data_IF_378174444988
#
_entry.id   IF_378174444988
#
_cell.length_a   1.000
_cell.length_b   1.000
_cell.length_c   1.000
_cell.angle_alpha   90.00
_cell.angle_beta   90.00
_cell.angle_gamma   90.00
#
_symmetry.space_group_name_H-M   'P 1'
#
loop_
_entity.id
_entity.type
_entity.pdbx_description
1 polymer ?
#
# COMPACT_ATOMS: atom_id res chain seq x y z
N UNK A 1 -7.75 -4.98 0.64
CA UNK A 1 -6.71 -4.98 0.80
C UNK A 1 -5.82 -5.38 -0.30
N UNK A 2 -4.39 -4.92 -0.49
CA UNK A 2 -3.75 -5.05 -1.76
C UNK A 2 -2.14 -5.92 -1.70
N UNK A 3 -1.97 -6.05 -0.30
CA UNK A 3 -0.79 -6.84 0.40
C UNK A 3 -1.13 -7.07 1.55
N UNK A 4 -0.38 -8.40 1.73
CA UNK A 4 -0.34 -8.49 3.16
C UNK A 4 1.02 -9.56 3.25
N UNK A 5 1.61 -9.01 4.23
CA UNK A 5 2.87 -9.58 5.13
C UNK A 5 2.43 -10.90 6.21
N UNK A 6 2.81 -11.85 6.34
CA UNK A 6 2.96 -13.28 7.82
C UNK A 6 4.16 -13.25 7.99
N UNK A 7 4.75 -12.96 9.27
CA UNK A 7 5.95 -13.52 10.09
C UNK A 7 5.19 -15.07 10.53
N UNK A 8 6.25 -15.77 10.73
CA UNK A 8 6.32 -16.63 11.23
C UNK A 8 7.45 -17.65 11.88
N UNK A 9 7.45 -18.60 12.77
CA UNK A 9 8.16 -19.40 13.25
C UNK A 9 8.32 -20.77 12.83
N UNK A 10 8.77 -21.38 12.15
CA UNK A 10 9.00 -22.78 11.74
C UNK A 10 10.27 -23.76 12.27
N UNK A 11 9.91 -24.52 12.51
CA UNK A 11 10.49 -26.19 13.44
C UNK A 11 11.35 -27.10 11.74
N UNK A 12 11.18 -26.22 10.89
CA UNK A 12 11.66 -27.33 10.05
C UNK A 12 11.91 -26.14 8.62
N UNK A 13 12.83 -25.29 8.85
CA UNK A 13 12.90 -24.17 7.80
C UNK A 13 14.08 -24.79 6.60
N UNK A 14 15.08 -26.11 6.93
CA UNK A 14 15.58 -26.77 5.96
C UNK A 14 14.72 -27.12 5.19
N UNK A 15 13.75 -27.89 5.71
CA UNK A 15 12.36 -28.50 4.78
C UNK A 15 11.90 -28.02 3.55
N UNK A 16 11.32 -26.46 4.26
CA UNK A 16 11.05 -25.35 3.56
C UNK A 16 12.06 -25.16 2.45
N UNK A 17 12.85 -25.02 2.08
CA UNK A 17 13.97 -24.72 1.53
C UNK A 17 14.31 -25.43 0.55
N UNK A 18 14.43 -26.99 0.55
CA UNK A 18 14.35 -28.03 0.06
C UNK A 18 12.67 -28.00 -1.05
N UNK A 19 11.53 -27.40 -0.23
CA UNK A 19 10.90 -27.87 -1.35
C UNK A 19 9.89 -26.69 -1.86
N UNK A 20 10.91 -25.59 -1.43
CA UNK A 20 10.42 -23.97 -2.34
C UNK A 20 10.80 -24.16 -3.99
N UNK A 21 11.66 -25.08 -4.31
CA UNK A 21 12.35 -25.76 -5.39
C UNK A 21 11.43 -26.28 -5.94
N UNK A 22 10.33 -27.14 -5.49
CA UNK A 22 9.38 -27.95 -6.54
C UNK A 22 7.99 -27.15 -6.18
N UNK A 23 7.72 -25.94 -6.11
CA UNK A 23 6.55 -25.12 -6.27
C UNK A 23 5.78 -25.22 -7.70
N UNK A 24 4.76 -25.32 -7.80
CA UNK A 24 4.34 -25.35 -9.09
C UNK A 24 3.78 -23.64 -9.46
N UNK A 25 4.75 -23.08 -10.34
CA UNK A 25 4.28 -21.54 -10.70
C UNK A 25 5.36 -21.15 -12.10
N UNK A 26 4.85 -20.14 -12.89
CA UNK A 26 4.88 -19.94 -13.89
C UNK A 26 6.46 -19.08 -14.57
N UNK A 27 7.50 -18.83 -13.45
CA UNK A 27 8.68 -18.76 -12.87
C UNK A 27 8.80 -18.32 -11.37
N UNK A 28 9.86 -19.00 -11.23
CA UNK A 28 10.76 -19.06 -9.78
C UNK A 28 12.31 -18.08 -9.78
N UNK A 29 12.29 -17.37 -8.55
CA UNK A 29 13.43 -16.89 -8.68
C UNK A 29 13.88 -16.82 -7.44
N UNK A 30 15.32 -17.34 -6.76
CA UNK A 30 15.77 -17.38 -5.21
C UNK A 30 17.00 -16.71 -5.46
N UNK A 31 16.90 -16.28 -4.31
CA UNK A 31 17.91 -15.39 -3.83
C UNK A 31 18.74 -15.83 -2.45
N UNK A 32 19.98 -16.11 -2.53
CA UNK A 32 20.65 -16.23 -1.04
C UNK A 32 21.45 -15.20 -0.49
N UNK A 33 20.67 -13.82 -0.37
CA UNK A 33 21.04 -12.60 0.38
C UNK A 33 22.97 -13.23 0.87
N UNK A 34 23.57 -12.04 0.29
CA UNK A 34 24.99 -11.87 1.04
C UNK A 34 24.46 -11.70 2.35
N UNK A 35 24.99 -12.12 3.48
CA UNK A 35 24.97 -12.30 4.89
C UNK A 35 24.85 -10.51 5.04
N UNK A 36 23.35 -9.93 5.53
CA UNK A 36 23.67 -8.72 6.27
C UNK A 36 22.72 -9.07 7.57
N UNK A 37 23.10 -8.52 8.71
CA UNK A 37 22.41 -8.77 9.96
C UNK A 37 20.71 -7.51 10.03
N UNK A 38 19.69 -8.77 10.22
CA UNK A 38 18.03 -8.18 9.93
C UNK A 38 17.54 -8.11 8.38
N UNK A 39 18.81 -9.27 7.78
CA UNK A 39 18.20 -9.89 6.33
C UNK A 39 17.52 -10.71 6.42
N UNK A 40 16.93 -11.73 5.49
CA UNK A 40 16.67 -12.97 5.32
C UNK A 40 17.53 -14.27 4.61
N UNK A 41 17.86 -15.25 4.75
CA UNK A 41 19.06 -15.96 4.29
C UNK A 41 18.80 -16.64 3.21
N UNK A 42 17.40 -16.83 2.63
CA UNK A 42 16.69 -17.33 1.30
C UNK A 42 15.40 -16.13 0.92
N UNK A 43 15.39 -15.65 -0.11
CA UNK A 43 14.06 -15.14 -0.31
C UNK A 43 13.89 -15.78 -1.59
N UNK A 44 12.84 -16.42 -1.30
CA UNK A 44 11.91 -17.23 -2.78
C UNK A 44 10.92 -16.38 -3.53
N UNK A 45 10.68 -15.96 -4.65
CA UNK A 45 9.66 -15.10 -5.20
C UNK A 45 9.33 -16.11 -6.25
N UNK A 46 7.60 -16.65 -5.83
CA UNK A 46 7.21 -17.36 -7.21
C UNK A 46 6.09 -16.01 -8.33
N UNK A 47 6.32 -16.53 -9.37
CA UNK A 47 5.20 -16.03 -10.22
C UNK A 47 4.16 -16.78 -10.35
N UNK A 48 3.12 -16.37 -10.48
CA UNK A 48 1.44 -16.74 -10.82
C UNK A 48 0.65 -16.15 -11.52
N UNK A 49 1.37 -15.72 -12.75
CA UNK A 49 0.93 -14.67 -13.66
C UNK A 49 0.63 -13.38 -13.40
N UNK A 50 -1.02 -12.96 -12.79
CA UNK A 50 -1.42 -12.26 -12.25
C UNK A 50 -0.67 -11.81 -10.94
N UNK A 51 -0.21 -12.47 -10.12
CA UNK A 51 0.39 -12.03 -9.21
C UNK A 51 1.60 -12.87 -8.54
N UNK A 52 2.50 -12.32 -7.92
CA UNK A 52 3.56 -13.07 -7.35
C UNK A 52 3.44 -13.24 -5.63
N UNK A 53 4.10 -14.25 -5.20
CA UNK A 53 4.31 -14.29 -3.65
C UNK A 53 5.76 -14.74 -3.38
N UNK A 54 5.95 -13.70 -2.15
CA UNK A 54 7.34 -13.90 -1.38
C UNK A 54 7.23 -14.48 -0.49
N UNK A 55 8.14 -15.61 -0.30
CA UNK A 55 8.43 -16.04 0.41
C UNK A 55 10.31 -16.08 1.16
N UNK A 56 10.14 -15.82 1.96
CA UNK A 56 11.77 -15.34 3.33
C UNK A 56 11.53 -16.59 4.48
N UNK A 57 12.93 -17.03 3.91
CA UNK A 57 13.58 -18.07 5.35
C UNK A 57 14.88 -18.00 5.63
N UNK A 58 14.80 -18.28 7.02
CA UNK A 58 15.72 -17.76 7.83
C UNK A 58 16.28 -16.34 7.75
N UNK A 59 16.28 -16.03 9.38
CA UNK A 59 16.68 -14.58 9.43
C UNK A 59 18.21 -14.10 10.32
N UNK A 60 18.71 -13.60 9.19
CA UNK A 60 19.84 -13.16 9.91
C UNK A 60 20.13 -12.34 11.31
N UNK A 61 20.43 -12.48 12.31
CA UNK A 61 20.49 -11.89 13.57
C UNK A 61 21.67 -11.05 13.86
N UNK A 62 21.67 -10.02 14.45
CA UNK A 62 22.68 -9.24 14.45
C UNK A 62 23.96 -9.69 14.84
N UNK A 63 24.21 -10.71 15.67
CA UNK A 63 24.83 -12.06 16.09
C UNK A 63 25.65 -12.32 14.62
N UNK A 64 25.24 -12.30 13.17
CA UNK A 64 25.53 -12.94 12.28
C UNK A 64 25.18 -14.47 11.92
N UNK A 65 24.26 -15.21 13.14
CA UNK A 65 23.54 -16.13 13.34
C UNK A 65 22.37 -16.17 12.79
N UNK A 66 22.50 -17.27 11.52
CA UNK A 66 20.92 -17.66 10.80
C UNK A 66 19.80 -18.45 11.78
N UNK A 67 18.91 -17.79 12.34
CA UNK A 67 17.98 -18.10 12.61
C UNK A 67 17.09 -18.88 11.45
N UNK A 68 16.89 -20.50 11.41
CA UNK A 68 16.18 -21.02 10.38
C UNK A 68 14.76 -21.24 10.78
N UNK A 69 14.52 -21.17 11.94
CA UNK A 69 13.19 -20.94 12.76
C UNK A 69 12.09 -20.19 12.33
N UNK A 70 12.94 -18.78 11.50
CA UNK A 70 11.86 -17.48 11.34
C UNK A 70 11.55 -17.54 9.77
N UNK A 71 10.58 -17.14 9.34
CA UNK A 71 10.18 -17.08 8.08
C UNK A 71 9.13 -15.89 8.04
N UNK A 72 9.08 -15.46 6.48
CA UNK A 72 7.56 -14.98 6.22
C UNK A 72 6.87 -15.19 4.68
N UNK A 73 5.44 -14.74 5.10
CA UNK A 73 5.19 -14.82 3.39
C UNK A 73 4.60 -13.81 2.97
N UNK A 74 4.16 -13.24 1.89
CA UNK A 74 4.02 -11.92 1.14
C UNK A 74 3.39 -11.81 -0.01
N UNK A 75 2.23 -11.86 -0.05
CA UNK A 75 1.28 -12.01 -1.25
C UNK A 75 -0.21 -10.78 -1.29
N UNK A 76 -0.44 -10.79 -2.26
CA UNK A 76 -1.75 -9.68 -2.33
C UNK A 76 -3.11 -10.86 -2.52
N UNK A 77 -3.94 -11.27 -1.64
CA UNK A 77 -5.13 -11.46 -1.18
C UNK A 77 -5.97 -11.68 -2.47
N UNK A 78 -6.23 -10.75 -2.65
CA UNK A 78 -7.16 -10.44 -3.80
C UNK A 78 -6.70 -11.12 -5.07
N UNK A 79 -5.68 -11.12 -5.52
CA UNK A 79 -4.87 -11.85 -6.47
C UNK A 79 -4.51 -12.94 -6.41
N UNK A 80 -4.43 -13.75 -5.23
CA UNK A 80 -4.30 -15.34 -5.34
C UNK A 80 -5.65 -16.33 -4.60
N UNK A 81 -6.38 -15.36 -4.54
CA UNK A 81 -7.59 -16.03 -3.75
C UNK A 81 -8.20 -17.33 -4.85
N UNK A 82 -8.24 -16.72 -5.95
CA UNK A 82 -8.44 -17.67 -7.25
C UNK A 82 -7.51 -18.80 -7.57
N UNK A 83 -6.33 -19.11 -7.29
CA UNK A 83 -5.24 -19.80 -7.70
C UNK A 83 -4.77 -20.96 -6.51
N UNK A 84 -4.96 -21.83 -7.73
CA UNK A 84 -4.83 -23.13 -6.71
C UNK A 84 -3.88 -23.72 -6.38
N UNK A 85 -2.51 -23.21 -7.21
CA UNK A 85 -1.35 -23.49 -6.99
C UNK A 85 -0.95 -22.57 -5.03
N UNK A 86 -1.45 -21.47 -5.32
CA UNK A 86 -0.99 -20.56 -4.22
C UNK A 86 -1.68 -21.38 -2.82
N UNK A 87 -2.45 -22.15 -2.68
CA UNK A 87 -3.75 -22.39 -1.68
C UNK A 87 -2.57 -24.02 -1.75
N UNK A 88 -1.80 -24.60 -2.78
CA UNK A 88 -1.29 -25.69 -2.51
C UNK A 88 0.01 -25.09 -2.04
N UNK A 89 0.70 -24.46 -2.06
CA UNK A 89 1.81 -23.84 -1.19
C UNK A 89 1.28 -23.60 0.13
N UNK A 90 0.17 -22.66 0.12
CA UNK A 90 -0.45 -22.53 1.61
C UNK A 90 -0.54 -24.43 3.19
N UNK A 91 -0.93 -24.95 1.82
CA UNK A 91 -1.18 -26.98 2.66
C UNK A 91 -0.07 -27.39 2.47
N UNK A 92 1.25 -26.99 2.24
CA UNK A 92 2.42 -27.54 2.20
C UNK A 92 3.31 -26.62 3.33
N UNK A 93 2.90 -25.28 3.67
CA UNK A 93 4.06 -24.63 4.13
C UNK A 93 2.40 -24.33 5.84
N UNK A 94 1.37 -24.74 6.07
CA UNK A 94 0.65 -24.70 7.19
C UNK A 94 1.11 -26.12 8.54
N UNK A 95 1.70 -26.89 7.76
CA UNK A 95 2.06 -27.68 8.83
C UNK A 95 3.46 -27.32 9.08
N UNK A 96 4.50 -26.63 8.24
CA UNK A 96 5.82 -26.15 9.10
C UNK A 96 5.18 -25.24 9.95
N UNK A 97 4.43 -24.37 9.95
CA UNK A 97 4.33 -23.40 10.82
C UNK A 97 3.47 -22.97 12.39
N UNK A 98 4.49 -23.14 13.20
CA UNK A 98 4.06 -23.50 14.83
C UNK A 98 3.53 -21.94 15.25
N UNK A 99 3.61 -20.71 14.72
CA UNK A 99 2.98 -19.94 15.17
C UNK A 99 3.35 -18.64 14.06
N UNK A 100 1.83 -17.96 13.47
CA UNK A 100 1.50 -17.02 12.68
C UNK A 100 1.01 -15.75 13.21
N UNK A 101 1.70 -14.57 12.61
CA UNK A 101 1.26 -12.96 13.00
C UNK A 101 1.57 -12.51 11.75
N UNK A 102 0.50 -11.57 11.85
CA UNK A 102 -0.04 -10.61 10.86
C UNK A 102 1.56 -9.64 10.74
N UNK A 103 2.41 -9.10 9.85
CA UNK A 103 3.53 -8.32 9.97
C UNK A 103 2.87 -7.32 9.89
N UNK A 104 2.32 -7.10 8.51
CA UNK A 104 1.83 -5.65 8.23
C UNK A 104 0.78 -6.01 6.55
N UNK A 105 -0.34 -4.95 6.70
CA UNK A 105 -1.34 -5.63 5.55
C UNK A 105 -1.00 -4.04 4.47
N UNK A 106 -1.38 -3.70 3.48
CA UNK A 106 -1.44 -2.52 2.62
C UNK A 106 -3.43 -2.72 2.44
N UNK A 107 -4.23 -1.25 2.97
CA UNK A 107 -5.21 -1.04 2.92
C UNK A 107 -5.08 -0.48 1.75
N UNK A 108 -6.00 -0.82 0.89
CA UNK A 108 -6.44 0.35 -0.58
C UNK A 108 -8.57 0.68 -0.57
N UNK A 109 -8.21 2.45 -0.96
CA UNK A 109 -9.68 3.14 -0.88
C UNK A 109 -9.70 3.68 -1.99
N UNK A 110 -10.37 3.03 -3.27
CA UNK A 110 -10.71 3.85 -4.36
C UNK A 110 -11.34 4.88 -4.43
N UNK A 111 -11.77 5.99 -4.86
CA UNK A 111 -12.06 6.96 -5.12
C UNK A 111 -12.69 7.23 -6.52
N UNK A 112 -13.62 7.39 -6.91
CA UNK A 112 -14.21 7.50 -8.31
C UNK A 112 -14.13 9.25 -9.05
N UNK A 113 -12.90 9.41 -8.70
CA UNK A 113 -12.66 10.20 -8.74
C UNK A 113 -11.36 10.91 -9.68
N UNK A 114 -11.50 11.38 -11.20
CA UNK A 114 -9.81 11.77 -11.27
C UNK A 114 -8.40 12.43 -10.18
N UNK A 115 -6.93 11.36 -10.67
CA UNK A 115 -6.16 12.24 -9.73
C UNK A 115 -5.85 13.73 -9.72
N UNK A 116 -6.02 14.16 -10.37
CA UNK A 116 -6.09 15.44 -10.93
C UNK A 116 -7.03 16.16 -9.79
N UNK A 117 -7.86 15.89 -9.41
CA UNK A 117 -8.81 16.13 -8.42
C UNK A 117 -8.83 15.88 -7.32
N UNK A 118 -7.44 15.37 -6.62
CA UNK A 118 -7.56 14.55 -5.74
C UNK A 118 -6.22 15.32 -4.89
N UNK A 119 -6.08 16.06 -3.56
CA UNK A 119 -4.77 16.21 -3.01
C UNK A 119 -4.54 15.72 -2.10
N UNK A 120 -3.25 15.07 -1.96
CA UNK A 120 -2.53 15.14 -0.73
C UNK A 120 -1.69 16.03 -0.04
N UNK A 121 -2.27 16.48 1.57
CA UNK A 121 -1.50 17.17 2.25
C UNK A 121 -0.18 16.30 2.96
N UNK A 122 0.15 17.45 2.75
CA UNK A 122 1.62 17.06 3.53
C UNK A 122 1.62 17.44 4.75
N UNK A 123 1.84 16.45 5.55
CA UNK A 123 2.30 16.26 7.24
C UNK A 123 3.70 16.13 7.47
N UNK A 124 4.39 15.54 8.17
CA UNK A 124 5.24 15.84 8.96
C UNK A 124 6.48 14.11 8.49
N UNK A 125 5.67 13.23 7.98
CA UNK A 125 6.45 12.50 6.82
C UNK A 125 7.15 12.62 6.25
N UNK A 126 8.01 12.16 5.37
CA UNK A 126 8.91 12.37 4.18
C UNK A 126 7.76 12.21 3.23
N UNK A 127 7.83 13.34 2.30
CA UNK A 127 7.01 13.54 0.96
C UNK A 127 7.80 13.41 -0.39
N UNK A 128 7.40 12.27 -0.87
CA UNK A 128 7.89 12.23 -2.97
C UNK A 128 6.91 12.23 -3.95
N UNK A 129 7.09 13.03 -4.61
CA UNK A 129 6.20 13.23 -6.27
C UNK A 129 6.91 12.32 -7.34
N UNK A 130 6.31 11.82 -8.22
CA UNK A 130 6.49 11.17 -9.31
C UNK A 130 5.84 11.40 -10.16
N UNK A 131 6.23 11.87 -11.39
CA UNK A 131 5.10 12.26 -12.88
C UNK A 131 5.61 11.34 -13.75
N UNK A 132 4.88 10.09 -13.78
CA UNK A 132 5.14 8.78 -14.86
C UNK A 132 3.93 8.02 -15.00
N UNK A 133 3.43 8.05 -16.43
CA UNK A 133 1.42 7.89 -16.46
C UNK A 133 1.23 8.37 -15.53
N UNK A 134 0.90 9.74 -15.17
CA UNK A 134 0.16 10.23 -14.18
C UNK A 134 0.95 10.74 -12.94
N UNK A 135 0.14 11.12 -11.96
CA UNK A 135 1.10 11.66 -10.48
C UNK A 135 0.56 11.15 -9.57
N UNK A 136 1.96 10.32 -9.21
CA UNK A 136 1.68 9.73 -8.08
C UNK A 136 2.50 10.40 -6.82
N UNK A 137 1.71 10.49 -5.56
CA UNK A 137 2.34 10.71 -4.59
C UNK A 137 2.84 9.85 -3.41
N UNK A 138 3.52 10.42 -2.50
CA UNK A 138 3.82 9.39 -1.69
C UNK A 138 4.51 10.41 -0.01
N UNK A 139 4.06 9.52 0.75
CA UNK A 139 4.05 10.01 2.24
C UNK A 139 5.05 8.96 3.39
N UNK A 140 6.00 8.91 3.73
CA UNK A 140 6.59 8.15 4.64
C UNK A 140 7.67 7.27 4.05
N UNK A 141 8.32 6.53 4.58
CA UNK A 141 9.00 5.65 3.99
C UNK A 141 8.24 4.23 3.50
N UNK A 142 9.05 3.84 2.52
CA UNK A 142 8.46 2.96 1.60
C UNK A 142 8.55 0.96 2.58
N UNK A 143 7.76 0.45 2.30
CA UNK A 143 7.29 -0.28 3.18
C UNK A 143 7.64 -0.12 4.68
N UNK A 144 7.20 0.59 5.66
CA UNK A 144 7.11 0.88 6.99
C UNK A 144 5.19 1.35 7.03
N UNK A 145 4.91 1.13 8.37
CA UNK A 145 3.95 1.29 8.98
C UNK A 145 3.48 3.10 8.75
N UNK A 146 2.08 3.40 8.20
CA UNK A 146 2.06 4.80 7.76
C UNK A 146 2.86 5.00 6.75
N UNK A 147 3.25 4.41 5.70
CA UNK A 147 3.65 4.52 4.49
C UNK A 147 2.08 4.93 3.09
N UNK A 148 2.12 5.78 3.00
CA UNK A 148 0.82 6.48 2.10
C UNK A 148 1.87 6.53 0.54
N UNK A 149 0.56 5.60 -0.57
CA UNK A 149 0.42 5.99 -1.89
C UNK A 149 -0.62 6.72 -2.22
N UNK A 150 -0.94 8.20 -3.10
CA UNK A 150 -2.21 8.20 -3.77
C UNK A 150 -1.78 8.15 -5.14
N UNK A 151 -2.31 7.36 -5.98
CA UNK A 151 -2.11 7.34 -7.59
C UNK A 151 -3.05 6.98 -8.73
N UNK A 152 -3.20 7.39 -9.36
CA UNK A 152 -4.11 7.19 -10.85
C UNK A 152 -4.23 5.75 -11.10
N UNK A 153 -5.24 5.08 -10.48
CA UNK A 153 -5.58 3.20 -10.60
C UNK A 153 -6.17 3.11 -11.90
N UNK A 154 -6.96 3.88 -12.29
CA UNK A 154 -7.60 3.84 -13.63
C UNK A 154 -6.28 3.49 -14.77
N UNK A 155 -5.28 4.55 -15.02
CA UNK A 155 -4.37 4.91 -15.80
C UNK A 155 -3.24 3.67 -15.48
N UNK A 156 -3.36 2.83 -14.07
CA UNK A 156 -2.51 2.16 -13.92
C UNK A 156 -3.07 0.15 -14.46
N UNK A 157 -3.99 0.36 -14.41
CA UNK A 157 -5.14 -0.53 -15.04
C UNK A 157 -5.26 -0.92 -16.54
N UNK A 158 -5.15 0.48 -17.56
CA UNK A 158 -5.68 0.85 -18.60
C UNK A 158 -7.34 0.35 -18.67
N UNK A 159 -7.95 1.20 -17.40
CA UNK A 159 -9.65 1.03 -17.10
C UNK A 159 -9.72 2.74 -18.49
N UNK A 160 -11.37 2.58 -18.78
CA UNK A 160 -11.55 3.65 -19.46
C UNK A 160 -12.42 4.04 -17.71
N UNK A 161 -12.45 5.27 -17.72
CA UNK A 161 -13.06 6.41 -16.89
C UNK A 161 -12.37 6.85 -16.01
N UNK A 162 -12.29 7.38 -14.55
CA UNK A 162 -11.50 7.54 -13.00
C UNK A 162 -11.46 7.09 -12.14
N UNK A 163 -10.51 6.88 -11.43
CA UNK A 163 -10.45 6.10 -10.70
C UNK A 163 -8.84 6.59 -9.77
N UNK A 164 -8.93 7.09 -8.63
CA UNK A 164 -7.89 7.63 -7.64
C UNK A 164 -7.90 6.23 -6.62
N UNK A 165 -6.94 5.72 -6.30
CA UNK A 165 -6.81 5.00 -5.11
C UNK A 165 -5.55 5.58 -4.15
N UNK A 166 -6.02 5.42 -2.76
CA UNK A 166 -5.61 5.69 -1.63
C UNK A 166 -4.68 4.24 -1.20
N UNK A 167 -3.42 4.07 -0.94
CA UNK A 167 -2.99 2.96 -0.04
C UNK A 167 -2.55 3.28 1.34
N UNK A 168 -2.41 2.81 2.16
CA UNK A 168 -2.02 2.97 3.53
C UNK A 168 -1.33 1.74 3.85
N UNK A 169 0.12 1.49 4.28
CA UNK A 169 0.54 0.38 5.19
C UNK A 169 0.30 0.50 6.14
N UNK A 170 -0.09 -0.50 6.79
CA UNK A 170 -0.51 -0.88 8.31
C UNK A 170 0.39 -1.28 9.06
N UNK A 171 0.39 -1.42 10.26
CA UNK A 171 0.99 -2.58 10.99
C UNK A 171 -0.05 -3.43 11.27
N UNK A 172 0.56 -4.90 11.27
CA UNK A 172 -0.21 -6.09 11.80
C UNK A 172 -0.78 -5.95 12.51
N UNK A 173 -0.02 -5.29 13.85
CA UNK A 173 -1.06 -5.05 15.68
C UNK A 173 -1.76 -4.03 15.76
N UNK A 174 -2.28 -3.31 14.53
CA UNK A 174 -2.60 -1.87 14.63
C UNK A 174 -4.27 -2.37 14.29
N UNK A 175 -5.02 -1.83 15.39
CA UNK A 175 -6.89 -2.43 15.10
C UNK A 175 -7.43 -0.80 14.16
N UNK A 176 -8.82 -1.34 13.93
CA UNK A 176 -9.43 -0.26 13.19
C UNK A 176 -9.45 1.55 13.81
N UNK A 177 -9.40 1.87 14.58
CA UNK A 177 -8.83 3.22 15.72
C UNK A 177 -7.51 3.10 14.78
N UNK A 178 -6.46 2.75 14.99
CA UNK A 178 -5.08 3.26 14.71
C UNK A 178 -4.44 3.49 12.88
N UNK A 179 -5.72 2.57 12.27
CA UNK A 179 -5.84 2.96 10.73
C UNK A 179 -6.32 3.97 10.34
N UNK A 180 -7.48 4.74 11.12
CA UNK A 180 -8.05 5.33 11.04
C UNK A 180 -7.16 6.77 11.50
N UNK A 181 -6.51 6.75 12.21
CA UNK A 181 -5.56 7.64 12.81
C UNK A 181 -4.64 7.62 11.97
N UNK A 182 -4.17 6.53 11.29
CA UNK A 182 -2.93 7.03 10.22
C UNK A 182 -3.20 7.93 9.28
N UNK A 183 -4.74 7.51 8.54
CA UNK A 183 -5.02 7.65 7.28
C UNK A 183 -4.61 9.02 6.88
N UNK A 184 -4.19 8.97 6.02
CA UNK A 184 -3.58 10.60 5.60
C UNK A 184 -4.92 10.97 5.17
N UNK A 185 -4.58 12.40 5.26
CA UNK A 185 -5.44 13.67 4.54
C UNK A 185 -5.40 13.87 3.44
N UNK A 186 -6.60 13.70 2.53
CA UNK A 186 -6.45 13.28 1.36
C UNK A 186 -7.95 14.58 0.77
N UNK A 187 -7.91 15.21 0.19
CA UNK A 187 -8.69 15.92 -0.37
C UNK A 187 -9.84 15.59 -1.56
N UNK A 188 -10.82 15.69 -1.47
CA UNK A 188 -11.31 15.15 -2.97
C UNK A 188 -12.13 16.54 -3.80
N UNK A 189 -11.62 16.94 -4.55
CA UNK A 189 -13.13 18.10 -5.42
C UNK A 189 -13.58 17.09 -6.88
N UNK A 190 -14.99 17.75 -6.80
CA UNK A 190 -15.36 16.94 -7.73
C UNK A 190 -15.70 18.23 -8.38
N UNK A 191 -14.79 18.41 -9.62
CA UNK A 191 -15.20 19.32 -11.13
C UNK A 191 -15.84 19.02 -11.91
N UNK A 192 -16.46 20.09 -12.34
CA UNK A 192 -17.83 20.65 -13.20
C UNK A 192 -16.89 19.59 -14.54
N UNK A 193 -17.80 19.15 -15.07
CA UNK A 193 -17.78 19.27 -17.08
C UNK A 193 -17.09 20.34 -17.55
N UNK A 194 -15.90 20.48 -18.11
CA UNK A 194 -15.08 21.48 -18.50
C UNK A 194 -14.37 22.27 -17.79
N UNK A 195 -14.31 21.87 -16.68
CA UNK A 195 -13.56 23.09 -16.11
C UNK A 195 -11.97 22.60 -16.46
N UNK A 196 -11.12 23.45 -16.67
CA UNK A 196 -9.70 23.36 -17.42
C UNK A 196 -9.03 23.08 -16.37
N UNK A 197 -7.72 22.48 -16.99
CA UNK A 197 -6.80 21.77 -15.78
C UNK A 197 -5.87 22.73 -15.63
N UNK A 198 -5.48 23.51 -15.82
CA UNK A 198 -4.94 24.91 -15.06
C UNK A 198 -5.44 25.18 -13.52
N UNK A 199 -7.34 25.23 -14.17
CA UNK A 199 -7.55 25.55 -12.79
C UNK A 199 -7.07 24.76 -11.55
N UNK A 200 -7.21 23.26 -11.74
CA UNK A 200 -6.51 22.24 -10.65
C UNK A 200 -5.43 22.79 -10.65
N UNK A 201 -4.20 22.63 -11.36
CA UNK A 201 -2.57 23.21 -10.64
C UNK A 201 -2.56 24.41 -10.26
N UNK A 202 -3.64 25.68 -10.56
CA UNK A 202 -3.48 26.54 -9.63
C UNK A 202 -3.91 26.20 -8.37
N UNK A 203 -5.20 25.70 -8.35
CA UNK A 203 -6.00 24.86 -7.10
C UNK A 203 -4.78 24.24 -6.02
N UNK A 204 -4.19 23.29 -6.61
CA UNK A 204 -2.93 22.58 -6.09
C UNK A 204 -1.64 23.31 -5.28
N UNK A 205 -1.35 24.26 -6.45
CA UNK A 205 0.13 25.41 -6.07
C UNK A 205 -0.84 26.52 -4.83
N UNK A 206 -1.80 27.03 -4.78
CA UNK A 206 -2.80 27.89 -3.57
C UNK A 206 -3.00 26.96 -2.34
N UNK A 207 -3.33 25.50 -2.16
CA UNK A 207 -3.48 25.26 -1.45
C UNK A 207 -2.31 24.77 -0.74
N UNK A 208 -1.41 24.65 -1.44
CA UNK A 208 0.41 23.98 -0.75
C UNK A 208 0.43 25.43 0.06
N UNK A 209 0.40 26.20 -0.48
CA UNK A 209 0.64 27.77 0.19
C UNK A 209 -0.19 28.04 1.50
N UNK A 210 -1.66 27.79 1.04
CA UNK A 210 -2.49 28.04 2.17
C UNK A 210 -1.74 26.98 3.29
N UNK A 211 -1.73 25.63 3.28
CA UNK A 211 -1.17 24.76 4.06
C UNK A 211 0.35 25.47 5.09
N UNK A 212 1.08 26.74 4.41
CA UNK A 212 2.14 27.00 4.83
C UNK A 212 1.74 28.09 5.36
N UNK A 213 0.59 28.19 5.60
CA UNK A 213 -0.26 30.07 6.28
C UNK A 213 0.26 31.12 5.46
N UNK A 214 0.85 30.50 4.37
CA UNK A 214 0.64 32.15 3.83
C UNK A 214 -0.57 32.30 3.09
N UNK A 215 -0.93 33.82 3.00
CA UNK A 215 -2.23 34.08 2.29
C UNK A 215 -2.49 34.34 0.91
N UNK A 216 -3.04 33.81 0.88
CA UNK A 216 -3.42 32.84 -0.95
C UNK A 216 -5.01 34.46 -1.54
N UNK A 217 -5.34 34.37 -0.79
CA UNK A 217 -6.67 35.10 -1.62
C UNK A 217 -6.40 36.59 -1.57
N UNK A 218 -5.27 36.86 -1.78
CA UNK A 218 -4.58 38.06 -2.77
C UNK A 218 -4.32 37.66 -3.96
N UNK A 219 -3.66 35.95 -4.19
CA UNK A 219 -3.55 35.70 -5.71
C UNK A 219 -4.92 35.41 -6.01
N UNK A 220 -5.72 34.48 -5.43
CA UNK A 220 -7.01 34.03 -5.71
C UNK A 220 -7.56 35.31 -6.57
N UNK A 221 -7.18 36.77 -6.16
CA UNK A 221 -7.91 37.94 -6.46
C UNK A 221 -7.49 38.25 -7.67
N UNK A 222 -6.31 38.31 -8.52
CA UNK A 222 -5.79 37.99 -9.02
C UNK A 222 -6.36 37.24 -10.16
N UNK A 223 -6.70 36.59 -10.09
CA UNK A 223 -7.59 35.04 -11.32
C UNK A 223 -8.48 35.66 -11.97
N UNK A 224 -8.79 35.44 -13.00
CA UNK A 224 -9.87 35.81 -13.89
C UNK A 224 -11.00 35.38 -12.85
N UNK A 225 -12.59 36.47 -13.12
CA UNK A 225 -13.89 36.58 -12.46
C UNK A 225 -14.33 35.09 -12.79
N UNK A 226 -14.25 34.20 -13.79
CA UNK A 226 -14.98 33.16 -13.45
C UNK A 226 -13.85 31.62 -12.97
N UNK A 227 -12.89 31.93 -12.55
CA UNK A 227 -11.92 30.94 -12.07
C UNK A 227 -11.75 30.98 -10.58
N UNK A 228 -11.75 32.11 -9.82
CA UNK A 228 -12.02 32.22 -8.37
C UNK A 228 -13.15 31.94 -7.61
N UNK A 229 -13.78 31.42 -8.65
CA UNK A 229 -15.21 30.68 -7.36
C UNK A 229 -14.64 28.92 -7.25
N UNK A 230 -14.32 28.34 -8.80
CA UNK A 230 -13.81 27.33 -8.53
C UNK A 230 -12.43 27.11 -8.04
N UNK A 231 -11.73 27.66 -8.01
CA UNK A 231 -10.17 27.89 -6.96
C UNK A 231 -10.49 28.01 -5.62
N UNK A 232 -11.53 28.48 -5.39
CA UNK A 232 -11.93 28.67 -3.63
C UNK A 232 -12.82 27.32 -3.38
N UNK A 233 -13.67 26.90 -4.25
CA UNK A 233 -14.05 25.39 -4.02
C UNK A 233 -12.96 24.51 -4.00
N UNK A 234 -11.86 24.37 -4.96
CA UNK A 234 -11.57 23.56 -4.83
C UNK A 234 -10.23 23.82 -3.14
N UNK A 235 -10.25 24.61 -2.73
CA UNK A 235 -9.20 24.71 -1.81
C UNK A 235 -10.43 24.16 -0.15
N UNK A 236 -11.61 24.55 -0.51
CA UNK A 236 -12.04 23.69 0.03
C UNK A 236 -12.67 22.41 0.08
N UNK A 237 -12.23 21.75 -0.63
CA UNK A 237 -12.58 20.51 -1.27
C UNK A 237 -12.55 19.76 0.39
N UNK A 238 -13.74 18.69 0.62
CA UNK A 238 -13.59 17.93 1.79
C UNK A 238 -12.31 16.85 1.94
N UNK A 239 -11.90 16.27 2.76
CA UNK A 239 -11.28 15.77 3.81
C UNK A 239 -12.10 14.29 3.19
N UNK A 240 -11.16 13.34 2.42
CA UNK A 240 -11.92 11.87 2.35
C UNK A 240 -11.54 11.00 3.65
N UNK A 241 -12.67 10.87 4.13
CA UNK A 241 -12.63 9.89 5.37
C UNK A 241 -12.58 8.67 5.14
N UNK A 242 -11.75 7.79 5.84
CA UNK A 242 -12.15 6.76 5.81
C UNK A 242 -13.09 5.79 6.48
N UNK A 243 -13.99 5.28 6.22
CA UNK A 243 -14.83 4.54 7.43
C UNK A 243 -14.76 3.88 8.41
N UNK A 244 -15.13 3.83 9.21
CA UNK A 244 -14.62 2.91 10.64
C UNK A 244 -14.87 1.37 10.21
N UNK A 245 -15.89 0.98 9.71
CA UNK A 245 -16.43 -0.12 9.29
C UNK A 245 -15.67 -0.50 8.56
N UNK A 246 -14.95 0.29 7.64
CA UNK A 246 -13.75 -0.44 6.24
C UNK A 246 -12.68 -0.18 7.29
N UNK A 247 -12.18 0.66 7.79
CA UNK A 247 -10.81 0.11 8.53
C UNK A 247 -10.73 -1.10 9.35
N UNK A 248 -12.54 -1.56 10.30
CA UNK A 248 -12.27 -2.59 10.97
C UNK A 248 -12.41 -4.17 9.66
N UNK A 249 -13.46 -4.10 9.36
CA UNK A 249 -13.32 -5.11 8.33
C UNK A 249 -12.13 -5.24 7.29
N UNK A 250 -10.77 -4.30 6.75
CA UNK A 250 -9.94 -4.61 6.31
C UNK A 250 -9.09 -5.25 7.63
N UNK A 251 -9.02 -4.61 8.86
CA UNK A 251 -7.88 -5.36 9.90
C UNK A 251 -8.85 -6.82 10.14
N UNK A 252 -10.05 -7.16 10.11
CA UNK A 252 -10.45 -8.14 10.87
C UNK A 252 -9.80 -9.40 9.54
N UNK A 253 -10.58 -9.19 7.80
CA UNK A 253 -9.76 -9.78 7.25
C UNK A 253 -8.11 -10.26 6.95
N UNK A 254 -7.57 -9.10 7.16
CA UNK A 254 -5.77 -9.00 7.23
C UNK A 254 -5.46 -9.97 9.18
N UNK A 255 -6.39 -10.19 10.05
CA UNK A 255 -6.22 -10.98 10.54
C UNK A 255 -6.70 -12.69 10.29
N UNK A 256 -7.84 -13.05 9.75
CA UNK A 256 -8.16 -14.42 9.24
C UNK A 256 -6.96 -14.82 8.60
N UNK A 257 -6.52 -13.87 8.03
CA UNK A 257 -5.03 -14.60 7.22
C UNK A 257 -4.29 -15.62 8.26
N UNK A 258 -3.91 -15.23 9.29
CA UNK A 258 -3.31 -15.68 10.44
C UNK A 258 -3.95 -17.27 11.04
N UNK A 259 -5.26 -17.33 11.06
CA UNK A 259 -6.06 -17.84 11.51
C UNK A 259 -6.01 -19.42 10.64
N UNK A 260 -5.64 -19.30 9.35
CA UNK A 260 -5.51 -20.53 8.41
C UNK A 260 -4.29 -21.07 8.29
N UNK A 261 -3.25 -20.80 9.59
CA UNK A 261 -1.86 -21.40 9.94
C UNK A 261 -2.17 -21.85 11.29
N UNK A 262 -2.81 -21.35 12.23
CA UNK A 262 -3.24 -22.27 13.63
C UNK A 262 -4.37 -23.75 13.21
#
# INVERSE_FOLDING_TARGET
MVRLKLSFINGKGEWLSTHAQTFDCDSMSAWTSKIRPGGWYELWSFDLGDSSVALGIGFMEPSCKVNMNRGFIEFNPNKVAGDKRFWRLLEKLAPCVSHARLKRFDLAYDLPTSRLDCRLSKDRRMYKSVISNGITEYLGVKNTPGYVKVYDKAAEMHLSGVLTRIELTCDGEWDAGQVVAHWPQVHAWHSDEGTQDWVRVVGIMLAEKAERGEEVETLINMLGRRSRPKVREFLRAPMVELPADCAAAAVAEARSWCARFE
#
